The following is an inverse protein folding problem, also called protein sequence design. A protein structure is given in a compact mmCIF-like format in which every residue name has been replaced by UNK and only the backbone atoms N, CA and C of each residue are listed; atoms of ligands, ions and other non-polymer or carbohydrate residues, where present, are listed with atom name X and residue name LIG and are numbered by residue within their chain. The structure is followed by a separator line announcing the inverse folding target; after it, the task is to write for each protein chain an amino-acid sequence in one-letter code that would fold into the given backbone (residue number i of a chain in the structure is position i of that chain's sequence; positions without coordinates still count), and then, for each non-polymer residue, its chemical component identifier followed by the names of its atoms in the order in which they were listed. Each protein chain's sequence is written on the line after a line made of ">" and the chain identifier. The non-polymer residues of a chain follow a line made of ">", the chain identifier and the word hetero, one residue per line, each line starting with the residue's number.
data_IF_593229912227
#
_entry.id   IF_593229912227
#
_cell.length_a   1.000
_cell.length_b   1.000
_cell.length_c   1.000
_cell.angle_alpha   90.00
_cell.angle_beta   90.00
_cell.angle_gamma   90.00
#
_symmetry.space_group_name_H-M   'P 1'
#
loop_
_entity.id
_entity.type
_entity.pdbx_description
1 polymer ?
#
# COMPACT_ATOMS: atom_id res chain seq x y z
N UNK A 1 -9.65 34.19 34.20
CA UNK A 1 -8.96 32.83 34.36
C UNK A 1 -10.31 32.00 33.64
N UNK A 2 -11.59 32.64 33.38
CA UNK A 2 -12.70 31.85 33.09
C UNK A 2 -12.25 31.29 31.68
N UNK A 3 -11.79 32.74 30.75
CA UNK A 3 -11.42 32.30 29.22
C UNK A 3 -10.43 31.29 28.53
N UNK A 4 -9.97 30.93 29.03
CA UNK A 4 -9.00 29.89 29.17
C UNK A 4 -9.36 28.14 29.50
N UNK A 5 -10.53 27.79 30.40
CA UNK A 5 -11.44 26.98 30.31
C UNK A 5 -12.36 27.01 28.52
N UNK A 6 -12.61 27.73 28.33
CA UNK A 6 -13.53 27.83 27.05
C UNK A 6 -12.47 27.13 25.62
N UNK A 7 -11.21 27.98 25.77
CA UNK A 7 -10.74 27.45 24.73
C UNK A 7 -10.23 26.12 24.51
N UNK A 8 -10.10 25.45 25.78
CA UNK A 8 -9.93 23.89 25.84
C UNK A 8 -11.14 22.84 25.89
N UNK A 9 -12.28 23.33 25.81
CA UNK A 9 -13.16 22.37 25.46
C UNK A 9 -13.89 22.59 24.40
N UNK A 10 -13.20 23.39 23.08
CA UNK A 10 -13.67 23.40 22.19
C UNK A 10 -12.70 22.78 20.94
N UNK A 11 -11.61 22.23 21.58
CA UNK A 11 -10.82 20.79 20.66
C UNK A 11 -11.83 20.01 19.58
N UNK A 12 -11.98 20.29 18.73
CA UNK A 12 -12.47 18.98 18.04
C UNK A 12 -11.71 17.83 18.31
N UNK A 13 -11.67 17.40 18.55
CA UNK A 13 -10.85 15.93 18.54
C UNK A 13 -11.11 15.54 16.43
N UNK A 14 -9.74 15.69 16.05
CA UNK A 14 -9.36 15.20 14.60
C UNK A 14 -10.20 13.98 14.79
N UNK A 15 -10.89 13.64 13.94
CA UNK A 15 -11.79 12.60 13.77
C UNK A 15 -10.86 11.26 12.98
N UNK A 16 -10.69 10.26 13.48
CA UNK A 16 -9.92 8.77 14.04
C UNK A 16 -10.19 8.07 13.08
N UNK A 17 -9.51 7.86 11.58
CA UNK A 17 -9.23 7.57 10.43
C UNK A 17 -8.29 6.21 10.78
N UNK A 18 -7.66 5.86 11.96
CA UNK A 18 -6.94 4.78 11.87
C UNK A 18 -7.69 3.10 11.77
N UNK A 19 -8.67 3.18 11.78
CA UNK A 19 -9.58 1.64 11.61
C UNK A 19 -9.74 1.46 10.27
N UNK A 20 -9.87 2.64 9.52
CA UNK A 20 -9.93 2.52 8.37
C UNK A 20 -8.64 2.18 7.84
N UNK A 21 -7.39 3.19 8.16
CA UNK A 21 -6.35 2.53 7.73
C UNK A 21 -5.93 1.27 7.64
N UNK A 22 -5.81 0.25 8.98
CA UNK A 22 -5.67 -0.36 9.89
C UNK A 22 -6.14 -1.59 8.83
N UNK A 23 -7.47 -1.23 8.54
CA UNK A 23 -8.59 -2.35 8.05
C UNK A 23 -7.87 -2.02 5.99
N UNK A 24 -7.29 -1.28 5.49
CA UNK A 24 -7.06 -1.05 4.38
C UNK A 24 -5.59 -1.78 4.54
N UNK A 25 -4.35 -1.46 5.00
CA UNK A 25 -3.07 -2.68 5.44
C UNK A 25 -3.82 -3.76 5.82
N UNK A 26 -4.51 -4.19 6.05
CA UNK A 26 -4.84 -5.87 7.00
C UNK A 26 -4.97 -6.18 5.49
N UNK A 27 -6.14 -5.68 4.68
CA UNK A 27 -6.34 -6.29 3.04
C UNK A 27 -5.55 -6.66 2.03
N UNK A 28 -4.31 -5.91 2.12
CA UNK A 28 -3.46 -5.61 1.19
C UNK A 28 -1.69 -6.41 1.95
N UNK A 29 -1.97 -6.99 2.92
CA UNK A 29 -1.04 -7.64 3.42
C UNK A 29 -0.55 -9.17 2.51
N UNK A 30 -1.91 -9.86 2.48
CA UNK A 30 -1.60 -11.24 1.84
C UNK A 30 -1.32 -11.28 0.10
N UNK A 31 -1.61 -9.74 -0.26
CA UNK A 31 -0.94 -9.32 -1.87
C UNK A 31 0.20 -8.98 -1.89
N UNK A 32 0.56 -8.19 -0.63
CA UNK A 32 2.42 -8.14 -0.56
C UNK A 32 2.68 -9.28 -0.60
N UNK A 33 2.55 -10.17 -0.05
CA UNK A 33 3.26 -11.65 0.13
C UNK A 33 3.34 -12.58 -0.76
N UNK A 34 1.48 -12.65 -1.73
CA UNK A 34 1.47 -13.06 -3.25
C UNK A 34 2.41 -12.14 -4.00
N UNK A 35 2.88 -11.51 -4.01
CA UNK A 35 3.36 -10.68 -5.17
C UNK A 35 5.05 -10.73 -4.94
N UNK A 36 5.52 -11.24 -3.43
CA UNK A 36 7.32 -11.18 -3.16
C UNK A 36 7.28 -12.81 -3.63
N UNK A 37 6.45 -13.78 -3.38
CA UNK A 37 6.15 -15.03 -3.71
C UNK A 37 6.78 -15.35 -5.33
N UNK A 38 5.31 -14.39 -6.32
CA UNK A 38 5.26 -14.26 -7.10
C UNK A 38 7.05 -14.00 -8.48
N UNK A 39 7.44 -12.62 -7.57
CA UNK A 39 8.95 -12.24 -7.57
C UNK A 39 9.76 -13.73 -8.01
N UNK A 40 9.67 -14.31 -6.59
CA UNK A 40 10.38 -15.57 -6.29
C UNK A 40 10.47 -16.61 -7.75
N UNK A 41 9.50 -16.78 -7.94
CA UNK A 41 9.06 -17.72 -8.73
C UNK A 41 9.39 -17.53 -10.07
N UNK A 42 9.10 -16.03 -10.25
CA UNK A 42 9.97 -15.78 -11.45
C UNK A 42 11.19 -15.29 -11.28
N UNK A 43 11.81 -15.29 -10.60
CA UNK A 43 13.51 -15.42 -10.84
C UNK A 43 14.13 -16.87 -10.50
N UNK A 44 13.37 -17.63 -10.50
CA UNK A 44 13.66 -19.32 -10.14
C UNK A 44 13.21 -19.69 -11.75
N UNK A 45 12.17 -19.36 -12.32
CA UNK A 45 11.96 -19.66 -13.82
C UNK A 45 12.71 -19.79 -15.04
N UNK A 46 13.77 -19.28 -15.24
CA UNK A 46 14.85 -18.74 -16.15
C UNK A 46 15.54 -20.42 -16.29
N UNK A 47 15.57 -20.82 -14.98
CA UNK A 47 17.30 -22.00 -14.70
C UNK A 47 15.88 -23.10 -14.79
N UNK A 48 14.44 -23.35 -15.01
CA UNK A 48 13.68 -24.06 -15.50
C UNK A 48 13.69 -24.46 -16.49
N UNK A 49 13.39 -23.37 -18.13
CA UNK A 49 13.48 -23.39 -19.08
C UNK A 49 15.00 -23.42 -19.71
N UNK A 50 15.77 -23.10 -19.06
CA UNK A 50 17.00 -23.52 -19.30
C UNK A 50 17.52 -24.89 -19.49
N UNK A 51 17.11 -25.37 -18.28
CA UNK A 51 17.16 -26.95 -18.06
C UNK A 51 16.19 -27.43 -19.29
N UNK A 52 15.12 -27.18 -19.92
CA UNK A 52 14.16 -27.87 -20.52
C UNK A 52 14.17 -27.46 -22.31
N UNK A 53 15.12 -26.56 -22.15
CA UNK A 53 15.40 -26.20 -23.72
C UNK A 53 14.69 -25.78 -24.81
N UNK A 54 13.81 -25.06 -23.66
CA UNK A 54 12.68 -24.32 -25.00
C UNK A 54 13.02 -22.49 -25.11
N UNK A 55 13.41 -22.68 -25.94
CA UNK A 55 13.60 -21.43 -27.11
C UNK A 55 12.89 -19.97 -27.34
N UNK A 56 11.39 -20.67 -27.73
CA UNK A 56 10.50 -19.97 -28.15
C UNK A 56 9.53 -19.23 -27.82
N UNK A 57 9.78 -19.90 -26.17
CA UNK A 57 8.57 -19.22 -24.74
C UNK A 57 8.90 -18.07 -24.05
N UNK A 58 9.95 -17.64 -24.15
CA UNK A 58 11.24 -16.83 -23.10
C UNK A 58 10.38 -15.48 -22.96
N UNK A 59 10.58 -14.73 -24.02
CA UNK A 59 9.69 -13.57 -23.79
C UNK A 59 8.15 -13.67 -23.45
N UNK A 60 7.70 -14.39 -23.84
CA UNK A 60 6.28 -14.29 -23.69
C UNK A 60 6.04 -14.70 -21.85
N UNK A 61 6.70 -15.39 -21.48
CA UNK A 61 6.54 -16.28 -19.95
C UNK A 61 7.26 -14.86 -19.38
N UNK A 62 8.36 -14.11 -19.56
CA UNK A 62 8.82 -12.41 -18.77
C UNK A 62 7.73 -11.85 -18.66
N UNK A 63 6.85 -11.76 -19.98
CA UNK A 63 5.72 -11.04 -20.12
C UNK A 63 4.46 -11.28 -18.98
N UNK A 64 4.34 -12.43 -18.96
CA UNK A 64 3.11 -13.31 -17.59
C UNK A 64 3.21 -13.11 -16.78
N UNK A 65 4.70 -13.10 -16.33
CA UNK A 65 5.39 -13.44 -14.72
C UNK A 65 6.04 -12.15 -14.51
N UNK A 66 6.09 -11.13 -15.13
CA UNK A 66 6.30 -9.71 -14.61
C UNK A 66 5.70 -8.89 -15.15
N UNK A 67 4.53 -8.70 -15.97
CA UNK A 67 3.71 -7.92 -16.62
C UNK A 67 2.68 -7.72 -15.38
N UNK A 68 1.86 -9.16 -15.36
CA UNK A 68 0.98 -9.50 -14.83
C UNK A 68 0.87 -8.88 -12.94
N UNK A 69 1.71 -8.98 -12.24
CA UNK A 69 2.03 -8.88 -11.15
C UNK A 69 2.18 -7.50 -11.12
N UNK A 70 2.86 -6.57 -12.13
CA UNK A 70 3.10 -5.18 -11.82
C UNK A 70 1.78 -4.47 -11.72
N UNK A 71 0.97 -4.95 -13.29
CA UNK A 71 -0.39 -4.54 -13.34
C UNK A 71 -1.13 -4.56 -12.11
N UNK A 72 -1.34 -5.41 -11.02
CA UNK A 72 -2.03 -5.58 -9.99
C UNK A 72 -1.34 -5.06 -8.86
N UNK A 73 -0.40 -4.57 -8.75
CA UNK A 73 0.16 -4.35 -7.09
C UNK A 73 0.38 -2.69 -7.20
N UNK A 74 0.86 -2.51 -8.60
CA UNK A 74 1.00 -0.82 -8.64
C UNK A 74 0.14 0.02 -8.09
N UNK A 75 -1.04 -0.40 -8.28
CA UNK A 75 -2.58 0.60 -8.27
C UNK A 75 -2.82 -0.06 -7.08
N UNK A 76 -2.37 -0.98 -6.40
CA UNK A 76 -2.83 -0.97 -5.09
C UNK A 76 -2.10 -0.90 -3.92
N UNK A 77 -0.93 -0.84 -4.79
CA UNK A 77 0.33 0.08 -3.29
C UNK A 77 -0.25 1.55 -3.44
N UNK A 78 -0.24 2.38 -4.71
CA UNK A 78 -0.94 3.32 -5.11
C UNK A 78 -2.32 3.94 -4.26
N UNK A 79 -2.82 3.48 -4.16
CA UNK A 79 -4.09 3.37 -3.05
C UNK A 79 -3.61 3.38 -1.33
N UNK A 80 -2.61 2.68 -1.14
CA UNK A 80 -2.20 2.70 -0.11
C UNK A 80 -1.60 3.94 0.60
N UNK A 81 -1.21 4.53 -0.29
CA UNK A 81 -0.37 5.64 -0.08
C UNK A 81 -1.23 6.88 0.31
N UNK A 82 -2.47 7.01 -0.22
CA UNK A 82 -3.67 7.83 -0.25
C UNK A 82 -4.43 7.75 1.48
N UNK A 83 -4.54 9.45 1.59
CA UNK A 83 -5.52 8.99 2.68
C UNK A 83 -6.94 8.75 2.35
N UNK A 84 -7.28 7.73 3.81
CA UNK A 84 -8.71 7.45 3.31
C UNK A 84 -9.94 8.43 3.64
N UNK A 85 -9.67 9.77 4.24
CA UNK A 85 -10.50 10.75 4.37
C UNK A 85 -10.78 11.46 2.95
N UNK A 86 -9.84 12.60 2.35
CA UNK A 86 -9.41 13.20 1.11
C UNK A 86 -8.86 12.58 0.08
N UNK A 87 -8.77 11.63 -0.08
CA UNK A 87 -7.77 10.70 -1.44
C UNK A 87 -6.50 11.13 -1.55
N UNK A 88 -5.91 12.10 -1.16
CA UNK A 88 -4.31 12.58 -1.46
C UNK A 88 -3.41 11.96 -1.11
N UNK A 89 -2.68 12.09 -2.13
CA UNK A 89 -1.08 11.40 -1.59
C UNK A 89 -0.51 11.62 -0.83
N UNK A 90 -0.01 10.97 0.40
CA UNK A 90 0.90 11.11 1.77
C UNK A 90 1.97 10.97 1.92
N UNK A 91 2.88 10.36 0.08
CA UNK A 91 4.18 10.20 0.19
C UNK A 91 4.00 8.56 0.68
N UNK A 92 5.24 8.02 1.24
CA UNK A 92 5.76 6.77 0.92
C UNK A 92 5.95 6.30 2.79
N UNK A 93 6.17 7.37 3.55
CA UNK A 93 5.93 7.28 4.89
C UNK A 93 4.99 7.87 5.44
N UNK A 94 3.59 7.29 5.44
CA UNK A 94 2.17 8.33 5.98
C UNK A 94 2.61 8.74 7.96
N UNK A 95 2.69 9.89 7.88
CA UNK A 95 2.75 9.95 9.41
C UNK A 95 1.63 9.61 10.25
N UNK A 96 1.54 10.09 11.61
CA UNK A 96 0.57 9.75 12.47
C UNK A 96 -0.90 10.62 12.03
N UNK A 97 -0.78 11.35 11.29
CA UNK A 97 -1.63 12.43 10.45
C UNK A 97 -1.49 13.07 8.68
N UNK A 98 -2.74 13.17 8.56
CA UNK A 98 -2.21 13.75 7.30
C UNK A 98 -1.62 14.78 6.83
N UNK A 99 -0.74 15.18 6.50
CA UNK A 99 -0.39 16.25 6.58
C UNK A 99 -0.86 17.59 5.54
N UNK A 100 -2.52 16.93 4.88
CA UNK A 100 -3.61 17.80 4.14
C UNK A 100 -4.91 18.16 4.43
N UNK A 101 -5.55 16.72 5.31
CA UNK A 101 -6.82 17.26 5.92
C UNK A 101 -6.47 17.18 7.55
N UNK A 102 -5.14 17.11 8.00
CA UNK A 102 -5.37 16.87 9.51
C UNK A 102 -5.78 15.77 10.28
N UNK A 103 -6.50 14.78 9.94
CA UNK A 103 -7.04 13.76 10.21
C UNK A 103 -6.09 12.83 10.85
N UNK A 104 -6.11 12.43 11.70
CA UNK A 104 -5.54 11.03 12.71
C UNK A 104 -5.49 9.83 11.66
N UNK A 105 -4.52 9.32 10.62
CA UNK A 105 -4.73 7.92 10.02
C UNK A 105 -3.60 6.75 10.66
N UNK A 106 -2.80 6.57 11.89
CA UNK A 106 -2.57 5.96 12.55
C UNK A 106 -2.46 6.39 13.55
N UNK A 107 -2.58 5.14 14.64
CA UNK A 107 -2.00 4.74 16.13
C UNK A 107 -0.93 5.04 16.54
N UNK A 108 -0.42 5.73 17.51
CA UNK A 108 0.97 6.10 18.41
C UNK A 108 1.39 4.93 18.95
#
# INVERSE_FOLDING_TARGET
>A
MENEKLKENNRIEPEDFSPHYEAKVKKYRPLAIFFLITIGLSLLSPFVILALGVEKEFFQYIFVFIAVPLIITVPLVWNLNRCPACGKYMGTTPGVYCGKCGVRIRKD
#
